data_IF_638293926394
#
_entry.id   IF_638293926394
#
_cell.length_a   1.000
_cell.length_b   1.000
_cell.length_c   1.000
_cell.angle_alpha   90.00
_cell.angle_beta   90.00
_cell.angle_gamma   90.00
#
_symmetry.space_group_name_H-M   'P 1'
#
loop_
_entity.id
_entity.type
_entity.pdbx_description
1 polymer ?
#
# COMPACT_ATOMS: atom_id res chain seq x y z
N UNK A 1 -17.64 -7.50 0.44
CA UNK A 1 -16.87 -6.90 -0.56
C UNK A 1 -15.62 -6.32 0.51
N UNK A 2 -14.57 -6.68 -0.06
CA UNK A 2 -13.42 -5.47 1.33
C UNK A 2 -12.98 -4.36 0.73
N UNK A 3 -12.45 -3.33 1.52
CA UNK A 3 -12.65 -2.01 1.08
C UNK A 3 -11.89 -1.82 -0.19
N UNK A 4 -10.76 -2.24 -0.44
CA UNK A 4 -10.19 -2.25 -1.64
C UNK A 4 -11.20 -2.76 -2.90
N UNK A 5 -11.78 -3.70 -2.79
CA UNK A 5 -12.68 -4.82 -3.66
C UNK A 5 -13.76 -3.33 -3.95
N UNK A 6 -14.38 -2.58 -3.37
CA UNK A 6 -15.33 -1.83 -3.32
C UNK A 6 -15.03 -0.44 -4.70
N UNK A 7 -14.18 -0.29 -4.34
CA UNK A 7 -13.22 0.48 -4.71
C UNK A 7 -12.76 0.30 -6.40
N UNK A 8 -12.38 -0.92 -6.24
CA UNK A 8 -12.44 -2.01 -7.92
C UNK A 8 -13.51 -1.94 -9.23
N UNK A 9 -14.42 -2.40 -7.85
CA UNK A 9 -15.84 -2.33 -8.29
C UNK A 9 -16.00 -1.11 -9.27
N UNK A 10 -15.78 -0.06 -8.59
CA UNK A 10 -16.51 1.31 -9.51
C UNK A 10 -15.64 1.95 -10.42
N UNK A 11 -14.66 1.38 -9.99
CA UNK A 11 -13.31 1.24 -11.29
C UNK A 11 -13.70 1.06 -12.84
N UNK A 12 -14.12 -0.45 -12.50
CA UNK A 12 -14.77 -1.58 -13.61
C UNK A 12 -16.22 -1.17 -13.92
N UNK A 13 -16.97 -0.75 -12.61
CA UNK A 13 -18.40 -0.34 -13.67
C UNK A 13 -18.44 1.06 -14.13
N UNK A 14 -17.70 2.04 -13.84
CA UNK A 14 -17.38 3.33 -14.33
C UNK A 14 -16.43 3.09 -15.84
N UNK A 15 -14.89 2.82 -15.37
CA UNK A 15 -14.14 2.63 -16.85
C UNK A 15 -14.29 1.83 -17.58
N UNK A 16 -14.69 0.32 -16.78
CA UNK A 16 -14.60 -1.25 -17.86
C UNK A 16 -12.91 -1.62 -17.51
N UNK A 17 -12.05 -1.06 -16.61
CA UNK A 17 -11.10 -1.76 -15.52
C UNK A 17 -10.47 -0.77 -14.87
N UNK A 18 -9.63 -1.10 -13.86
CA UNK A 18 -8.33 -0.39 -12.74
C UNK A 18 -7.68 0.36 -13.77
N UNK A 19 -6.91 -0.27 -14.67
CA UNK A 19 -5.78 0.50 -15.32
C UNK A 19 -6.19 1.01 -16.52
N UNK A 20 -6.40 2.05 -16.78
CA UNK A 20 -6.73 2.56 -18.59
C UNK A 20 -5.43 2.28 -19.44
N UNK A 21 -4.96 2.09 -20.71
CA UNK A 21 -4.16 1.95 -21.94
C UNK A 21 -4.45 3.58 -21.91
N UNK A 22 -3.50 3.93 -22.71
CA UNK A 22 -2.66 5.05 -22.95
C UNK A 22 -4.14 6.03 -23.92
N UNK A 23 -4.62 4.79 -25.06
CA UNK A 23 -5.65 5.95 -25.72
C UNK A 23 -6.97 5.68 -24.88
N UNK A 24 -7.53 5.08 -23.73
CA UNK A 24 -8.61 4.78 -23.45
C UNK A 24 -8.00 6.21 -22.15
N UNK A 25 -7.24 6.32 -21.56
CA UNK A 25 -7.25 7.58 -20.78
C UNK A 25 -7.46 9.01 -21.46
N UNK A 26 -6.79 9.10 -22.54
CA UNK A 26 -6.69 10.01 -23.73
C UNK A 26 -7.80 10.42 -24.26
N UNK A 27 -9.25 9.47 -24.15
CA UNK A 27 -10.50 9.69 -24.47
C UNK A 27 -11.48 10.27 -23.56
N UNK A 28 -10.60 10.17 -22.12
CA UNK A 28 -11.46 10.41 -21.09
C UNK A 28 -12.07 11.86 -21.40
N UNK A 29 -12.94 12.62 -21.08
CA UNK A 29 -13.29 13.98 -20.56
C UNK A 29 -12.72 14.51 -20.00
N UNK A 30 -11.63 15.77 -19.89
CA UNK A 30 -10.99 16.64 -18.95
C UNK A 30 -11.88 16.79 -17.88
N UNK A 31 -13.09 16.81 -17.35
CA UNK A 31 -13.15 16.66 -15.82
C UNK A 31 -13.56 15.11 -15.51
N UNK A 32 -13.02 14.23 -15.89
CA UNK A 32 -12.96 12.58 -15.51
C UNK A 32 -11.76 12.37 -15.23
N UNK A 33 -10.85 12.65 -15.87
CA UNK A 33 -9.52 12.33 -15.73
C UNK A 33 -9.33 12.17 -14.40
N UNK A 34 -9.58 13.89 -13.37
CA UNK A 34 -9.45 13.83 -11.87
C UNK A 34 -10.12 13.29 -11.08
N UNK A 35 -10.89 11.88 -11.83
CA UNK A 35 -12.12 11.47 -10.54
C UNK A 35 -11.29 10.23 -10.92
N UNK A 36 -11.00 9.89 -12.07
CA UNK A 36 -10.41 8.89 -12.51
C UNK A 36 -9.06 8.32 -11.56
N UNK A 37 -7.93 9.24 -11.83
CA UNK A 37 -6.85 9.19 -11.26
C UNK A 37 -6.86 9.17 -9.57
N UNK A 38 -7.77 9.67 -9.16
CA UNK A 38 -8.30 9.90 -7.46
C UNK A 38 -8.78 8.29 -7.04
N UNK A 39 -9.77 7.85 -7.93
CA UNK A 39 -10.02 6.78 -7.75
C UNK A 39 -8.97 5.51 -7.77
N UNK A 40 -7.99 5.56 -8.70
CA UNK A 40 -6.84 4.37 -8.97
C UNK A 40 -5.87 4.80 -8.13
N UNK A 41 -5.60 5.98 -7.52
CA UNK A 41 -4.99 6.05 -6.39
C UNK A 41 -5.51 5.44 -5.01
N UNK A 42 -6.95 5.60 -4.49
CA UNK A 42 -7.39 5.41 -3.71
C UNK A 42 -7.34 3.82 -3.47
N UNK A 43 -7.59 3.03 -4.59
CA UNK A 43 -7.45 1.69 -4.76
C UNK A 43 -6.15 1.17 -4.29
N UNK A 44 -5.13 1.99 -4.92
CA UNK A 44 -3.90 1.17 -4.47
C UNK A 44 -3.64 1.48 -2.85
N UNK A 45 -3.44 2.48 -2.68
CA UNK A 45 -3.54 3.01 -1.24
C UNK A 45 -4.28 2.09 0.19
N UNK A 46 -5.27 1.93 -0.41
CA UNK A 46 -6.04 0.73 0.24
C UNK A 46 -5.73 -0.59 0.34
N UNK A 47 -5.17 -1.25 -0.68
CA UNK A 47 -5.03 -2.03 -1.32
C UNK A 47 -3.60 -2.59 -0.29
N UNK A 48 -2.41 -1.76 -0.53
CA UNK A 48 -1.20 -2.00 0.29
C UNK A 48 -1.48 -1.70 1.69
N UNK A 49 -2.26 -1.10 2.57
CA UNK A 49 -2.27 -0.92 3.72
C UNK A 49 -3.68 -1.93 4.44
N UNK A 50 -4.12 -2.75 3.58
CA UNK A 50 -5.08 -3.52 3.75
C UNK A 50 -4.46 -4.91 4.04
N UNK A 51 -3.75 -5.37 2.50
CA UNK A 51 -2.93 -6.68 2.78
C UNK A 51 -1.50 -6.47 3.48
N UNK A 52 -0.93 -5.12 3.78
CA UNK A 52 0.43 -4.67 4.01
C UNK A 52 -0.05 -4.21 5.18
N UNK A 53 -0.35 -4.15 6.31
CA UNK A 53 -0.31 -3.23 7.42
C UNK A 53 0.59 -3.35 8.31
N UNK A 54 1.55 -3.15 7.65
CA UNK A 54 2.87 -2.72 8.27
C UNK A 54 2.86 -1.15 9.25
N UNK A 55 3.94 -1.26 9.80
CA UNK A 55 4.17 -0.09 10.86
C UNK A 55 4.94 0.80 9.75
N UNK A 56 4.48 1.22 8.14
CA UNK A 56 5.38 1.77 7.15
C UNK A 56 4.60 2.57 6.75
N UNK A 57 5.35 3.89 5.91
CA UNK A 57 4.69 4.84 5.87
C UNK A 57 4.84 4.54 4.06
N UNK A 58 3.89 3.59 3.31
CA UNK A 58 3.94 3.92 2.18
C UNK A 58 4.45 4.96 0.94
N UNK A 59 4.12 6.22 1.71
CA UNK A 59 4.24 7.40 0.69
C UNK A 59 6.12 7.21 0.84
N UNK A 60 6.60 7.04 1.82
CA UNK A 60 8.23 7.17 1.94
C UNK A 60 9.34 5.82 1.55
N UNK A 61 8.62 5.08 0.71
CA UNK A 61 8.90 4.01 0.00
C UNK A 61 9.35 4.41 -1.23
N UNK A 62 10.86 4.07 -1.51
CA UNK A 62 12.05 5.32 -2.93
C UNK A 62 11.57 4.08 -3.55
N UNK A 63 12.12 4.01 -5.21
CA UNK A 63 11.89 3.15 -6.07
C UNK A 63 13.22 3.26 -6.35
N UNK A 64 14.16 3.99 -5.93
CA UNK A 64 15.46 3.39 -6.00
C UNK A 64 16.51 3.68 -4.47
N UNK A 65 17.38 2.64 -4.08
CA UNK A 65 17.94 2.38 -3.15
C UNK A 65 18.47 4.09 -2.69
N UNK A 66 18.42 4.28 -1.59
CA UNK A 66 18.62 5.53 -0.87
C UNK A 66 19.02 5.20 0.41
N UNK A 67 20.48 5.70 1.00
CA UNK A 67 20.60 5.84 2.56
C UNK A 67 19.83 6.16 3.46
N UNK A 68 19.44 5.08 4.20
CA UNK A 68 18.37 5.92 5.81
C UNK A 68 17.02 5.48 5.02
N UNK A 69 16.57 5.19 3.84
CA UNK A 69 15.12 5.41 3.39
C UNK A 69 14.81 3.91 3.07
N UNK A 70 13.40 3.85 3.27
CA UNK A 70 12.77 2.76 2.78
C UNK A 70 12.82 2.88 1.63
N UNK A 71 13.12 1.28 0.81
CA UNK A 71 13.30 1.22 -1.18
C UNK A 71 12.62 0.26 -1.19
N UNK A 72 12.10 -0.02 -2.34
CA UNK A 72 11.63 -1.21 -2.67
C UNK A 72 12.34 -1.92 -4.36
N UNK A 73 13.26 -2.86 -3.99
CA UNK A 73 14.04 -2.99 -5.09
C UNK A 73 13.82 -4.67 -5.68
N UNK A 74 13.17 -4.79 -6.72
CA UNK A 74 12.65 -6.00 -7.41
C UNK A 74 11.09 -6.43 -5.90
N UNK A 75 11.11 -7.80 -5.97
CA UNK A 75 10.35 -7.96 -5.12
C UNK A 75 10.86 -7.78 -3.66
N UNK A 76 11.88 -6.98 -3.00
CA UNK A 76 12.14 -7.09 -2.04
C UNK A 76 12.01 -5.68 -1.33
N UNK A 77 11.27 -5.00 -0.14
CA UNK A 77 11.34 -4.11 0.58
C UNK A 77 11.78 -3.95 1.49
N UNK A 78 13.03 -2.96 1.26
CA UNK A 78 13.91 -2.71 2.37
C UNK A 78 13.53 -1.62 3.31
N UNK A 79 13.33 -2.06 5.00
CA UNK A 79 12.78 -1.37 5.79
C UNK A 79 14.35 -0.84 6.13
N UNK A 80 14.88 0.30 6.10
CA UNK A 80 16.26 0.95 7.22
C UNK A 80 15.75 1.95 8.34
N UNK A 81 14.15 2.82 8.00
CA UNK A 81 13.77 4.22 9.39
C UNK A 81 12.58 3.12 9.43
N UNK A 82 12.24 2.07 10.27
CA UNK A 82 10.99 1.76 11.18
C UNK A 82 11.15 2.17 12.65
N UNK A 83 10.28 3.14 12.46
CA UNK A 83 10.70 4.13 13.64
C UNK A 83 10.13 3.32 15.34
N UNK A 84 9.62 2.35 15.14
CA UNK A 84 9.33 1.65 16.33
C UNK A 84 9.66 0.61 16.64
N UNK A 85 10.81 0.33 15.89
CA UNK A 85 11.46 -1.41 15.74
C UNK A 85 13.12 -0.87 15.16
N UNK A 86 13.71 0.21 15.91
CA UNK A 86 15.53 0.55 15.52
C UNK A 86 16.31 0.00 15.72
N UNK A 87 15.84 -0.87 17.16
CA UNK A 87 17.22 -1.47 17.33
C UNK A 87 16.80 -2.90 16.97
N UNK A 88 16.15 -3.45 16.00
CA UNK A 88 16.37 -4.85 14.66
C UNK A 88 16.75 -4.15 13.70
N UNK A 89 17.74 -3.44 13.33
CA UNK A 89 18.49 -2.75 12.50
C UNK A 89 17.75 -2.88 11.10
N UNK A 90 17.89 -2.86 9.93
CA UNK A 90 17.85 -3.05 8.39
C UNK A 90 16.90 -3.78 8.13
N UNK A 91 16.08 -4.54 7.86
CA UNK A 91 15.19 -5.32 7.43
C UNK A 91 14.73 -5.70 6.28
N UNK A 92 14.41 -6.33 5.48
CA UNK A 92 13.83 -7.07 4.24
C UNK A 92 12.65 -7.70 4.20
N UNK A 93 11.39 -7.71 3.46
CA UNK A 93 10.50 -8.40 3.55
C UNK A 93 10.05 -8.43 1.38
N UNK A 94 9.83 -9.89 1.82
CA UNK A 94 9.56 -10.44 0.15
C UNK A 94 7.99 -10.21 0.13
N UNK A 95 7.65 -9.44 -1.35
CA UNK A 95 6.14 -8.98 -0.81
C UNK A 95 5.59 -10.05 -2.08
N UNK A 96 4.22 -10.49 -1.95
CA UNK A 96 3.73 -11.91 -3.01
C UNK A 96 3.41 -10.93 -3.74
N UNK A 97 3.47 -12.36 -4.96
CA UNK A 97 3.11 -12.24 -6.52
C UNK A 97 2.30 -11.10 -6.68
N UNK A 98 0.94 -11.29 -6.15
CA UNK A 98 -0.56 -10.61 -6.08
C UNK A 98 0.04 -9.34 -5.66
N UNK A 99 0.70 -8.85 -4.70
CA UNK A 99 0.75 -7.26 -4.60
C UNK A 99 1.95 -6.25 -5.84
N UNK A 100 2.54 -7.53 -5.99
CA UNK A 100 3.82 -7.13 -6.94
C UNK A 100 3.47 -6.87 -8.13
N UNK A 101 2.56 -7.49 -8.49
CA UNK A 101 1.76 -7.60 -9.60
C UNK A 101 0.75 -6.35 -9.92
N UNK A 102 0.25 -6.02 -8.92
CA UNK A 102 -0.41 -4.79 -8.65
C UNK A 102 0.78 -3.44 -8.60
N UNK A 103 1.69 -3.59 -7.72
CA UNK A 103 2.28 -2.73 -7.65
C UNK A 103 2.90 -2.10 -9.37
N UNK A 104 3.57 -3.56 -9.99
CA UNK A 104 3.79 -3.22 -11.30
C UNK A 104 2.93 -2.75 -12.48
N UNK A 105 1.89 -2.85 -12.44
CA UNK A 105 0.51 -2.60 -13.60
C UNK A 105 0.14 -0.82 -12.96
N UNK A 106 0.43 -0.76 -11.39
CA UNK A 106 0.38 0.69 -10.77
C UNK A 106 1.22 1.62 -11.85
N UNK A 107 2.68 1.28 -11.23
CA UNK A 107 3.98 2.00 -11.80
C UNK A 107 4.10 2.06 -13.71
N UNK A 108 3.71 1.19 -14.29
CA UNK A 108 3.61 0.84 -15.56
C UNK A 108 2.44 1.57 -16.01
N UNK A 109 1.29 1.89 -15.20
CA UNK A 109 0.09 3.07 -15.62
C UNK A 109 0.56 4.49 -15.34
N UNK A 110 1.21 4.66 -14.32
CA UNK A 110 1.99 6.03 -14.35
C UNK A 110 2.82 6.40 -15.35
N UNK A 111 3.98 5.80 -15.77
CA UNK A 111 4.28 5.76 -17.16
C UNK A 111 4.31 5.57 -18.23
N UNK A 112 3.64 5.02 -18.35
CA UNK A 112 3.07 4.63 -19.89
C UNK A 112 1.62 5.77 -20.43
N UNK A 113 0.49 4.99 -19.72
CA UNK A 113 -0.70 5.69 -19.61
C UNK A 113 -0.24 7.64 -19.21
N UNK A 114 -0.14 7.83 -17.82
CA UNK A 114 0.32 8.89 -17.26
C UNK A 114 1.31 9.92 -18.01
N UNK A 115 2.20 9.55 -18.14
CA UNK A 115 3.65 9.63 -18.70
C UNK A 115 4.52 10.29 -17.37
N UNK A 116 4.31 10.11 -16.13
CA UNK A 116 4.62 10.62 -14.65
C UNK A 116 5.93 9.51 -14.59
N UNK A 117 7.19 9.80 -14.26
CA UNK A 117 8.07 8.88 -13.36
C UNK A 117 8.36 9.21 -12.26
N UNK A 118 8.07 8.28 -11.16
CA UNK A 118 7.49 8.73 -10.20
C UNK A 118 9.21 8.49 -9.03
N UNK A 119 9.23 9.41 -8.46
CA UNK A 119 10.59 8.29 -6.98
C UNK A 119 10.15 7.76 -5.90
N UNK A 120 8.88 7.42 -5.87
CA UNK A 120 8.45 6.78 -5.01
C UNK A 120 7.10 6.35 -5.00
N UNK A 121 6.86 5.25 -4.40
CA UNK A 121 6.19 4.27 -4.72
C UNK A 121 4.59 4.33 -4.33
N UNK A 122 4.14 5.57 -3.82
CA UNK A 122 2.56 6.33 -3.39
C UNK A 122 2.96 7.71 -4.29
N UNK A 123 2.33 7.60 -5.34
CA UNK A 123 2.68 8.82 -6.08
C UNK A 123 1.21 9.29 -6.43
N UNK A 124 1.16 10.52 -6.43
CA UNK A 124 -0.64 11.56 -6.40
C UNK A 124 -0.69 12.40 -7.77
N UNK A 125 -1.47 12.90 -8.27
CA UNK A 125 -1.44 13.65 -9.19
C UNK A 125 -2.72 15.07 -8.57
N UNK A 126 -2.15 16.03 -7.74
CA UNK A 126 -3.27 16.78 -7.79
C UNK A 126 -3.28 18.19 -8.42
N UNK A 127 -4.67 18.23 -8.67
CA UNK A 127 -5.25 19.58 -9.60
C UNK A 127 -4.48 19.24 -10.73
N UNK A 128 -4.47 18.07 -10.97
CA UNK A 128 -3.58 17.66 -12.41
C UNK A 128 -1.42 18.10 -12.40
N UNK A 129 -0.95 18.40 -11.18
CA UNK A 129 0.03 18.53 -11.55
C UNK A 129 0.69 17.20 -10.50
N UNK A 130 1.71 17.00 -11.49
CA UNK A 130 2.16 15.88 -10.26
C UNK A 130 2.98 16.28 -8.70
N UNK A 131 2.68 15.28 -8.12
CA UNK A 131 3.86 15.51 -7.15
C UNK A 131 3.43 14.12 -5.93
N UNK A 132 4.49 14.70 -4.89
CA UNK A 132 4.32 13.37 -4.15
C UNK A 132 3.29 13.57 -2.80
N UNK A 133 3.13 12.51 -1.92
CA UNK A 133 2.10 13.20 -1.37
C UNK A 133 2.92 13.40 0.16
N UNK A 134 2.94 13.79 0.71
CA UNK A 134 3.50 15.02 1.58
C UNK A 134 2.84 14.60 2.62
N UNK A 135 3.08 12.99 3.19
CA UNK A 135 2.38 12.63 4.61
C UNK A 135 3.19 13.47 6.25
N UNK A 136 4.18 14.56 5.92
CA UNK A 136 4.81 15.35 7.31
C UNK A 136 4.03 16.72 7.67
N UNK A 137 3.00 16.97 6.57
CA UNK A 137 2.66 18.15 6.61
C UNK A 137 1.20 17.48 7.61
N UNK A 138 1.13 18.55 9.07
CA UNK A 138 0.47 18.03 10.11
C UNK A 138 -1.34 18.04 10.16
N UNK A 139 -1.44 18.92 8.64
CA UNK A 139 -2.97 18.85 8.74
C UNK A 139 -3.40 17.60 7.47
N UNK A 140 -2.54 16.66 7.39
CA UNK A 140 -2.99 15.26 6.35
C UNK A 140 -1.70 14.56 6.83
N UNK A 141 -1.77 13.98 8.11
CA UNK A 141 -0.71 12.81 8.27
C UNK A 141 -1.55 11.89 7.22
N UNK A 142 -1.00 10.80 6.58
CA UNK A 142 -1.63 9.56 5.64
C UNK A 142 -1.90 8.44 6.48
N UNK A 143 -2.14 8.37 7.66
CA UNK A 143 -3.12 7.64 8.92
C UNK A 143 -4.76 8.14 8.35
N UNK A 144 -4.64 9.94 8.80
CA UNK A 144 -6.01 10.11 8.35
C UNK A 144 -6.18 10.34 7.18
N UNK A 145 -5.78 10.15 5.95
CA UNK A 145 -6.15 9.81 4.61
C UNK A 145 -6.89 8.18 4.42
N UNK A 146 -6.09 7.62 5.29
CA UNK A 146 -6.67 6.05 5.35
C UNK A 146 -7.87 5.95 5.96
N UNK A 147 -8.30 7.03 7.23
CA UNK A 147 -8.97 7.02 7.60
C UNK A 147 -10.75 7.85 7.12
N UNK A 148 -10.26 8.59 6.33
CA UNK A 148 -10.70 9.02 5.23
C UNK A 148 -11.43 8.37 4.33
N UNK A 149 -10.47 7.35 3.82
CA UNK A 149 -11.13 6.62 2.61
C UNK A 149 -11.90 5.38 3.28
N UNK A 150 -11.76 4.93 4.45
CA UNK A 150 -12.51 3.97 4.78
C UNK A 150 -13.74 4.74 5.53
N UNK A 151 -13.94 5.67 6.02
CA UNK A 151 -15.28 6.24 5.92
C UNK A 151 -16.07 6.58 4.67
N UNK A 152 -14.88 6.90 3.53
CA UNK A 152 -16.20 7.18 2.07
C UNK A 152 -16.56 5.49 1.99
N UNK A 153 -15.93 5.11 1.74
CA UNK A 153 -15.87 3.21 1.07
C UNK A 153 -16.93 2.69 1.73
N UNK A 154 -16.96 2.81 3.43
CA UNK A 154 -17.53 2.04 4.18
C UNK A 154 -18.34 2.64 5.30
N UNK A 155 -18.01 3.56 4.97
CA UNK A 155 -19.40 4.46 5.93
C UNK A 155 -19.09 4.71 7.59
N UNK A 156 -17.60 4.37 7.75
CA UNK A 156 -17.15 4.26 9.19
C UNK A 156 -15.42 4.19 8.57
N UNK A 157 -15.02 4.97 9.70
CA UNK A 157 -13.41 5.03 10.05
C UNK A 157 -12.80 4.07 10.40
N UNK A 158 -11.36 3.57 9.81
CA UNK A 158 -10.34 2.67 10.25
C UNK A 158 -9.35 3.57 10.48
N UNK A 159 -8.87 3.45 11.89
CA UNK A 159 -7.14 3.86 11.83
C UNK A 159 -6.63 2.65 11.61
N UNK A 160 -5.31 3.49 11.21
CA UNK A 160 -4.14 2.14 10.64
C UNK A 160 -3.82 1.74 12.09
N UNK A 161 -3.89 2.09 13.30
CA UNK A 161 -3.96 0.79 14.38
C UNK A 161 -5.05 -0.20 14.39
N UNK A 162 -6.11 0.39 14.02
CA UNK A 162 -7.06 -0.75 14.09
C UNK A 162 -6.47 -1.61 12.68
N UNK A 163 -6.84 -1.30 11.64
CA UNK A 163 -6.23 -2.37 10.24
C UNK A 163 -4.60 -2.81 11.12
N UNK A 164 -3.81 -2.66 11.86
CA UNK A 164 -2.67 -3.75 12.16
C UNK A 164 -3.53 -4.59 13.28
N UNK A 165 -4.25 -4.24 13.59
CA UNK A 165 -4.69 -4.96 15.30
C UNK A 165 -5.37 -6.04 14.62
N UNK A 166 -6.65 -5.79 14.03
CA UNK A 166 -7.08 -6.85 12.93
C UNK A 166 -6.44 -8.00 12.22
N UNK A 167 -5.61 -7.98 11.72
CA UNK A 167 -4.56 -8.42 10.91
C UNK A 167 -3.52 -9.05 11.89
N UNK A 168 -2.87 -8.43 13.00
CA UNK A 168 -1.98 -9.05 13.74
C UNK A 168 -3.15 -10.06 14.31
N UNK A 169 -4.58 -10.08 15.28
CA UNK A 169 -5.32 -10.73 15.83
C UNK A 169 -5.66 -11.99 14.57
N UNK A 170 -5.87 -12.07 13.55
CA UNK A 170 -5.66 -13.12 12.28
C UNK A 170 -4.84 -13.80 12.29
N UNK A 171 -3.30 -13.26 11.90
CA UNK A 171 -2.24 -13.98 12.11
C UNK A 171 -2.33 -14.82 13.25
N UNK A 172 -2.58 -13.93 14.75
CA UNK A 172 -2.36 -15.01 16.00
C UNK A 172 -3.39 -15.88 15.64
N UNK A 173 -4.11 -16.01 15.35
CA UNK A 173 -5.71 -17.26 15.51
C UNK A 173 -5.23 -18.09 14.02
N UNK A 174 -3.93 -17.29 13.14
CA UNK A 174 -4.08 -18.62 11.80
C UNK A 174 -3.68 -19.94 12.69
N UNK A 175 -3.57 -21.58 11.52
CA UNK A 175 -3.26 -22.47 11.47
C UNK A 175 -1.40 -22.38 11.89
N UNK A 176 -1.30 -21.25 10.81
CA UNK A 176 0.48 -21.27 10.66
C UNK A 176 1.02 -20.71 12.02
N UNK A 177 0.28 -19.74 12.03
CA UNK A 177 0.71 -18.88 13.89
C UNK A 177 1.05 -20.45 14.46
N UNK A 178 -0.18 -21.24 15.03
CA UNK A 178 -0.31 -22.12 16.35
C UNK A 178 0.82 -23.29 15.60
N UNK A 179 1.43 -23.78 14.53
CA UNK A 179 2.31 -24.15 13.99
C UNK A 179 3.73 -23.78 14.32
N UNK A 180 4.06 -22.52 14.24
CA UNK A 180 5.47 -21.73 14.36
C UNK A 180 5.54 -22.01 15.87
N UNK A 181 4.51 -21.63 16.60
CA UNK A 181 4.62 -21.54 18.07
C UNK A 181 4.94 -22.82 18.61
N UNK A 182 4.19 -23.34 18.05
CA UNK A 182 4.48 -24.94 18.91
C UNK A 182 5.54 -25.54 18.36
N UNK A 183 6.47 -25.25 17.12
CA UNK A 183 7.94 -25.98 16.66
C UNK A 183 9.04 -24.93 17.41
N UNK A 184 8.56 -23.76 17.71
CA UNK A 184 9.31 -22.64 18.59
C UNK A 184 9.40 -23.28 20.27
N UNK A 185 8.41 -23.87 20.80
CA UNK A 185 7.96 -24.40 21.84
C UNK A 185 8.92 -25.88 21.73
N UNK A 186 8.75 -26.67 20.89
CA UNK A 186 9.79 -28.02 21.18
C UNK A 186 11.42 -27.65 20.74
N UNK A 187 11.43 -26.40 19.66
CA UNK A 187 12.66 -26.21 19.95
C UNK A 187 13.57 -25.30 21.14
N UNK A 188 13.09 -24.73 22.30
CA UNK A 188 13.22 -24.58 23.31
C UNK A 188 13.17 -25.11 24.42
N UNK A 189 12.34 -26.52 24.05
CA UNK A 189 12.33 -27.58 25.03
C UNK A 189 13.49 -28.85 25.10
N UNK A 190 13.83 -29.01 23.60
CA UNK A 190 15.03 -29.08 23.02
C UNK A 190 16.34 -28.52 24.04
N UNK A 191 16.24 -27.56 24.17
CA UNK A 191 17.39 -26.52 24.83
C UNK A 191 17.88 -26.90 26.11
N UNK A 192 16.59 -27.35 26.96
CA UNK A 192 16.30 -26.96 28.20
C UNK A 192 16.26 -28.60 29.31
N UNK A 193 16.70 -29.47 28.35
CA UNK A 193 16.30 -31.00 28.51
C UNK A 193 17.74 -31.48 28.49
#
# INVERSE_FOLDING_TARGET
MSVPGKVAKVLNETYGKIFLSRSEFEELAKAKITDYLKLVFDYITLWLNVHYPLRLVWPSVMLTPEEGANYLQGNVLHLNDFKNVRLMGPQTIQLDSTTMSLIKSYLEFLTNTVREQPSKLLWRIFNRQPGEYDYTSASNSFSQVISKLFMKYNGKPMSMNMIRHNAESHLIQSPTYAKLVHSMWNSVDFKLA
#
